data_IF_345521995424
#
_entry.id   IF_345521995424
#
_cell.length_a   1.000
_cell.length_b   1.000
_cell.length_c   1.000
_cell.angle_alpha   90.00
_cell.angle_beta   90.00
_cell.angle_gamma   90.00
#
_symmetry.space_group_name_H-M   'P 1'
#
loop_
_entity.id
_entity.type
_entity.pdbx_description
1 polymer ?
#
# COMPACT_ATOMS: atom_id res chain seq x y z
N UNK A 1 13.68 -17.66 6.55
CA UNK A 1 15.06 -16.79 6.24
C UNK A 1 14.61 -15.01 5.75
N UNK A 2 15.64 -14.76 5.65
CA UNK A 2 15.28 -13.36 4.76
C UNK A 2 14.79 -13.00 3.24
N UNK A 3 15.57 -14.47 2.60
CA UNK A 3 14.96 -14.78 1.15
C UNK A 3 13.81 -15.26 0.93
N UNK A 4 13.22 -15.94 2.26
CA UNK A 4 11.96 -15.96 2.14
C UNK A 4 10.84 -14.96 2.18
N UNK A 5 11.32 -13.96 3.14
CA UNK A 5 10.64 -13.21 3.61
C UNK A 5 10.26 -12.17 2.34
N UNK A 6 11.56 -11.97 1.36
CA UNK A 6 11.51 -11.16 0.24
C UNK A 6 10.78 -11.86 -0.81
N UNK A 7 10.85 -12.75 -1.13
CA UNK A 7 10.27 -13.73 -1.89
C UNK A 7 8.63 -13.85 -2.03
N UNK A 8 8.45 -13.56 -0.59
CA UNK A 8 6.81 -13.61 -0.13
C UNK A 8 6.82 -11.88 -0.68
N UNK A 9 7.24 -10.81 -0.49
CA UNK A 9 7.11 -9.56 -0.94
C UNK A 9 6.56 -9.66 -2.38
N UNK A 10 7.66 -10.24 -3.12
CA UNK A 10 8.06 -9.87 -4.63
C UNK A 10 7.08 -10.90 -5.44
N UNK A 11 6.55 -12.10 -4.65
CA UNK A 11 5.24 -12.76 -4.88
C UNK A 11 3.90 -11.42 -5.11
N UNK A 12 3.69 -10.96 -3.77
CA UNK A 12 2.70 -10.07 -3.61
C UNK A 12 2.50 -9.41 -4.29
N UNK A 13 4.23 -8.34 -4.83
CA UNK A 13 3.91 -7.26 -5.78
C UNK A 13 3.92 -7.61 -7.06
N UNK A 14 4.09 -8.72 -7.56
CA UNK A 14 3.72 -9.85 -8.68
C UNK A 14 2.21 -9.40 -9.22
N UNK A 15 1.51 -10.16 -8.16
CA UNK A 15 0.26 -10.18 -8.17
C UNK A 15 -0.32 -9.44 -8.71
N UNK A 16 -0.10 -7.84 -7.58
CA UNK A 16 -0.80 -6.71 -7.70
C UNK A 16 -0.38 -5.79 -9.09
N UNK A 17 0.47 -6.08 -9.21
CA UNK A 17 1.10 -5.62 -10.65
C UNK A 17 0.43 -6.11 -12.34
N UNK A 18 0.15 -7.08 -12.00
CA UNK A 18 -0.61 -8.26 -13.34
C UNK A 18 -2.15 -7.83 -12.80
N UNK A 19 -2.65 -7.68 -11.69
CA UNK A 19 -4.48 -7.01 -11.20
C UNK A 19 -4.81 -5.46 -12.22
N UNK A 20 -3.36 -5.20 -11.30
CA UNK A 20 -3.75 -3.65 -11.50
C UNK A 20 -3.49 -3.42 -13.28
N UNK A 21 -2.47 -3.90 -14.10
CA UNK A 21 -2.76 -4.08 -15.01
C UNK A 21 -4.16 -4.42 -16.06
N UNK A 22 -4.50 -5.43 -15.67
CA UNK A 22 -5.72 -6.03 -16.05
C UNK A 22 -6.89 -4.73 -16.16
N UNK A 23 -6.93 -4.09 -14.75
CA UNK A 23 -8.16 -3.15 -14.27
C UNK A 23 -7.72 -1.88 -15.07
N UNK A 24 -6.32 -1.34 -15.37
CA UNK A 24 -6.00 -0.16 -16.32
C UNK A 24 -6.79 -0.48 -17.67
N UNK A 25 -6.73 -1.72 -18.20
CA UNK A 25 -6.73 -1.94 -19.41
C UNK A 25 -8.34 -1.62 -19.80
N UNK A 26 -9.15 -2.40 -18.54
CA UNK A 26 -10.56 -2.28 -18.54
C UNK A 26 -11.12 -0.64 -18.45
N UNK A 27 -10.13 0.07 -17.45
CA UNK A 27 -10.53 1.65 -17.60
C UNK A 27 -9.83 2.14 -18.63
N UNK A 28 -9.06 1.85 -19.80
CA UNK A 28 -8.69 2.80 -20.72
C UNK A 28 -7.81 3.71 -20.52
N UNK A 29 -7.06 3.44 -18.93
CA UNK A 29 -5.69 3.71 -18.80
C UNK A 29 -4.63 3.93 -19.30
N UNK A 30 -3.95 4.97 -19.91
CA UNK A 30 -2.96 4.68 -21.10
C UNK A 30 -1.67 4.28 -20.28
N UNK A 31 -1.51 3.99 -19.14
CA UNK A 31 -0.41 3.37 -18.40
C UNK A 31 -0.58 2.00 -17.79
N UNK A 32 1.00 0.84 -17.42
CA UNK A 32 1.21 -0.30 -17.15
C UNK A 32 1.88 -0.19 -15.96
N UNK A 33 1.84 -1.10 -15.02
CA UNK A 33 2.62 -1.01 -13.75
C UNK A 33 3.76 -2.15 -14.55
N UNK A 34 4.74 -2.16 -13.48
CA UNK A 34 5.92 -3.24 -14.08
C UNK A 34 6.49 -3.40 -12.39
N UNK A 35 7.31 -4.42 -12.69
CA UNK A 35 8.40 -4.74 -11.38
C UNK A 35 9.95 -4.01 -11.65
N UNK A 36 10.09 -3.81 -10.36
CA UNK A 36 11.32 -2.64 -10.04
C UNK A 36 12.53 -3.45 -9.17
N UNK A 37 13.64 -2.73 -9.06
CA UNK A 37 14.50 -2.75 -7.95
C UNK A 37 13.82 -2.94 -6.55
N UNK A 38 12.38 -2.39 -6.12
CA UNK A 38 11.91 -2.16 -5.15
C UNK A 38 11.03 -3.22 -4.93
N UNK A 39 10.40 -3.89 -5.20
CA UNK A 39 9.55 -4.96 -5.41
C UNK A 39 9.43 -5.60 -4.49
N UNK A 40 10.69 -6.25 -4.06
CA UNK A 40 11.08 -7.26 -2.42
C UNK A 40 10.96 -5.93 -1.07
N UNK A 41 10.74 -5.00 -1.04
CA UNK A 41 10.88 -4.42 -0.01
C UNK A 41 8.92 -3.54 0.12
N UNK A 42 9.08 -4.33 1.32
CA UNK A 42 7.61 -2.90 2.22
C UNK A 42 7.46 -1.68 1.96
N UNK A 43 6.19 -1.87 2.09
CA UNK A 43 5.76 0.05 2.16
C UNK A 43 6.75 1.00 3.25
N UNK A 44 6.65 0.60 4.11
CA UNK A 44 7.11 1.04 5.06
C UNK A 44 9.04 0.75 5.25
N UNK A 45 9.68 -0.18 4.71
CA UNK A 45 11.05 -0.56 4.52
C UNK A 45 11.44 0.17 3.45
N UNK A 46 10.34 0.68 2.36
CA UNK A 46 11.01 1.71 0.95
C UNK A 46 10.51 3.57 1.98
N UNK A 47 9.66 3.53 2.84
CA UNK A 47 9.37 4.90 2.87
C UNK A 47 10.60 4.80 4.12
N UNK A 48 11.66 4.04 5.09
CA UNK A 48 12.60 4.59 5.67
C UNK A 48 13.98 5.04 5.10
N UNK A 49 13.88 4.07 4.17
CA UNK A 49 15.14 4.29 3.24
C UNK A 49 15.31 5.48 2.07
N UNK A 50 14.41 5.69 1.39
CA UNK A 50 14.18 6.50 0.23
C UNK A 50 13.15 7.67 0.50
N UNK A 51 12.47 7.75 1.45
CA UNK A 51 11.88 9.01 1.73
C UNK A 51 13.07 10.45 1.94
N UNK A 52 13.38 11.36 1.82
CA UNK A 52 14.04 12.30 2.76
C UNK A 52 13.18 13.59 2.49
N UNK A 53 11.97 13.62 2.26
CA UNK A 53 11.46 14.99 2.38
C UNK A 53 10.92 15.38 3.87
N UNK A 54 12.05 16.29 4.60
CA UNK A 54 11.59 17.01 5.71
C UNK A 54 10.59 18.39 5.61
N UNK A 55 9.73 17.80 6.01
CA UNK A 55 8.80 19.14 6.13
C UNK A 55 8.96 19.66 7.22
N UNK A 56 9.76 20.89 7.33
CA UNK A 56 10.49 21.76 8.67
C UNK A 56 9.01 22.20 9.09
N UNK A 57 9.09 22.13 9.95
CA UNK A 57 7.49 23.21 10.86
C UNK A 57 7.51 24.26 10.53
N UNK A 58 7.03 24.61 9.57
CA UNK A 58 6.32 26.45 9.26
C UNK A 58 5.27 26.23 10.15
N UNK A 59 5.27 27.50 10.77
CA UNK A 59 3.82 27.36 11.95
C UNK A 59 2.43 27.34 11.06
N UNK A 60 2.58 27.07 9.61
CA UNK A 60 1.26 27.11 8.66
C UNK A 60 1.08 25.98 8.26
N UNK A 61 1.72 24.78 8.47
CA UNK A 61 1.26 23.43 7.99
C UNK A 61 0.70 22.65 9.12
N UNK A 62 -0.67 22.05 8.01
CA UNK A 62 -0.99 21.47 8.88
C UNK A 62 -0.53 19.76 9.40
N UNK A 63 -1.05 19.49 10.64
CA UNK A 63 0.04 18.49 11.10
C UNK A 63 0.66 17.51 11.27
N UNK A 64 1.89 17.13 11.53
CA UNK A 64 3.14 15.83 10.94
C UNK A 64 2.27 14.52 10.32
N UNK A 65 1.27 14.60 10.10
CA UNK A 65 0.52 13.25 9.41
C UNK A 65 0.02 13.96 7.55
N UNK A 66 0.67 15.20 7.40
CA UNK A 66 0.38 15.67 5.55
C UNK A 66 0.99 14.50 4.96
N UNK A 67 1.96 14.26 5.05
CA UNK A 67 2.59 13.11 3.59
C UNK A 67 1.92 12.03 3.99
N UNK A 68 2.18 11.50 5.05
CA UNK A 68 1.05 9.95 5.56
C UNK A 68 -0.30 9.92 4.55
N UNK A 69 -0.67 11.12 4.64
CA UNK A 69 -2.49 11.82 4.59
C UNK A 69 -2.42 11.57 3.21
N UNK A 70 -1.48 12.85 2.39
CA UNK A 70 -1.42 13.28 0.89
C UNK A 70 -0.66 12.05 0.19
N UNK A 71 -0.03 10.88 0.30
CA UNK A 71 0.04 9.56 0.39
C UNK A 71 -0.90 8.88 0.51
N UNK A 72 -1.78 8.97 1.15
CA UNK A 72 -3.00 7.87 1.94
C UNK A 72 -3.70 8.50 0.60
N UNK A 73 -4.12 9.90 0.58
CA UNK A 73 -4.97 10.56 -0.61
C UNK A 73 -5.06 10.47 -1.75
N UNK A 74 -3.31 10.23 -2.26
CA UNK A 74 -2.88 10.00 -3.49
C UNK A 74 -3.29 8.28 -3.91
N UNK A 75 -3.26 7.85 -2.58
CA UNK A 75 -3.53 6.33 -3.16
C UNK A 75 -5.03 6.07 -3.04
N UNK A 76 -6.03 6.52 -2.07
CA UNK A 76 -7.01 6.51 -2.14
C UNK A 76 -7.40 7.57 -3.75
N UNK A 77 -6.89 8.16 -4.13
CA UNK A 77 -7.15 8.50 -5.80
C UNK A 77 -7.05 7.96 -6.96
N UNK A 78 -5.54 6.97 -6.19
CA UNK A 78 -4.95 6.20 -7.28
C UNK A 78 -4.90 4.36 -7.21
N UNK A 79 -5.33 4.17 -6.19
CA UNK A 79 -4.95 2.97 -5.73
C UNK A 79 -6.89 2.46 -5.60
N UNK A 80 -6.86 1.40 -6.69
CA UNK A 80 -7.65 0.00 -6.37
C UNK A 80 -6.94 -0.49 -5.22
N UNK A 81 -7.48 -1.33 -4.53
CA UNK A 81 -7.38 -1.42 -2.97
C UNK A 81 -6.26 -2.65 -3.15
N UNK A 82 -5.09 -1.82 -2.66
CA UNK A 82 -3.85 -2.52 -1.95
C UNK A 82 -4.13 -2.84 -0.27
N UNK A 83 -4.55 -2.23 0.20
CA UNK A 83 -4.98 -1.96 1.84
C UNK A 83 -5.96 -3.13 2.19
N UNK A 84 -7.07 -3.35 1.47
CA UNK A 84 -8.37 -3.69 2.27
C UNK A 84 -8.12 -5.53 2.42
N UNK A 85 -7.33 -6.09 1.53
CA UNK A 85 -7.22 -7.75 2.01
C UNK A 85 -6.38 -7.99 3.29
N UNK A 86 -5.79 -6.70 3.50
CA UNK A 86 -5.17 -7.64 5.28
C UNK A 86 -6.26 -7.03 6.42
N UNK A 87 -7.01 -6.14 6.40
CA UNK A 87 -7.49 -5.85 7.22
C UNK A 87 -9.35 -6.33 7.31
N UNK A 88 -9.47 -6.67 5.99
CA UNK A 88 -10.78 -7.69 5.77
C UNK A 88 -10.56 -9.25 6.74
N UNK A 89 -9.53 -9.52 6.80
CA UNK A 89 -9.20 -10.80 7.55
C UNK A 89 -9.35 -10.73 8.86
N UNK A 90 -8.98 -9.75 9.69
CA UNK A 90 -8.98 -9.32 10.82
C UNK A 90 -10.88 -9.13 11.30
N UNK A 91 -11.37 -8.71 10.94
CA UNK A 91 -12.79 -8.74 10.80
C UNK A 91 -13.75 -9.48 11.51
N UNK A 92 -13.31 -11.12 10.61
CA UNK A 92 -13.93 -12.39 10.41
C UNK A 92 -13.76 -13.50 11.89
N UNK A 93 -13.68 -12.86 12.72
CA UNK A 93 -13.66 -13.64 14.47
C UNK A 93 -15.22 -13.39 14.83
N UNK A 94 -15.87 -14.36 14.64
CA UNK A 94 -17.33 -14.14 15.64
C UNK A 94 -16.92 -14.93 17.23
N UNK A 95 -16.69 -13.65 17.51
CA UNK A 95 -16.55 -14.13 19.62
C UNK A 95 -18.24 -14.36 19.50
N UNK A 96 -18.02 -15.85 20.47
CA UNK A 96 -19.87 -16.30 20.76
C UNK A 96 -20.34 -15.29 21.97
N UNK A 97 -20.74 -15.05 21.92
CA UNK A 97 -22.02 -15.30 22.95
C UNK A 97 -23.41 -14.60 23.08
N UNK A 98 -24.67 -15.12 23.54
CA UNK A 98 -25.55 -15.57 24.23
C UNK A 98 -26.42 -14.34 24.66
N UNK A 99 -27.77 -14.53 24.71
CA UNK A 99 -28.95 -14.05 25.71
C UNK A 99 -30.06 -13.14 24.50
N UNK A 100 -30.94 -12.89 24.08
CA UNK A 100 -32.33 -13.55 25.64
C UNK A 100 -32.80 -14.31 24.33
#
# INVERSE_FOLDING_TARGET
TEMEKRRKIFKQELEYVEKMNRINKAAHRNYTLGLNEYSDLTDEEFFATHNGLLISNTPDLPPPNLLSQLFQRFSDKVALPRAEENLMSIRSRPLLSRHS
#
